data_IF_876432635998
#
_entry.id   IF_876432635998
#
_cell.length_a   1.000
_cell.length_b   1.000
_cell.length_c   1.000
_cell.angle_alpha   90.00
_cell.angle_beta   90.00
_cell.angle_gamma   90.00
#
_symmetry.space_group_name_H-M   'P 1'
#
loop_
_entity.id
_entity.type
_entity.pdbx_description
1 polymer ?
#
# COMPACT_ATOMS: atom_id res chain seq x y z
N UNK A 1 -33.08 -24.49 -4.00
CA UNK A 1 -31.81 -24.83 -3.51
C UNK A 1 -30.78 -23.89 -2.81
N UNK A 2 -30.11 -25.06 -1.42
CA UNK A 2 -29.07 -24.06 -0.62
C UNK A 2 -28.22 -23.23 -1.56
N UNK A 3 -28.10 -22.00 -1.17
CA UNK A 3 -26.55 -21.33 -2.11
C UNK A 3 -25.78 -21.94 -0.76
N UNK A 4 -24.58 -23.03 -1.47
CA UNK A 4 -23.53 -23.00 -0.33
C UNK A 4 -22.82 -22.09 -0.36
N UNK A 5 -22.49 -21.84 0.88
CA UNK A 5 -21.78 -20.76 1.60
C UNK A 5 -20.65 -21.08 0.83
N UNK A 6 -19.85 -20.40 0.18
CA UNK A 6 -18.55 -20.54 -0.65
C UNK A 6 -17.34 -19.45 -0.23
N UNK A 7 -16.22 -19.43 -0.50
CA UNK A 7 -15.54 -18.66 -0.09
C UNK A 7 -15.81 -17.50 -1.06
N UNK A 8 -16.03 -17.57 -2.20
CA UNK A 8 -16.25 -16.58 -2.87
C UNK A 8 -17.62 -15.54 -2.25
N UNK A 9 -18.69 -16.26 -1.27
CA UNK A 9 -19.26 -15.08 -0.33
C UNK A 9 -18.93 -14.65 0.67
N UNK A 10 -18.03 -14.98 1.42
CA UNK A 10 -17.18 -14.59 2.39
C UNK A 10 -16.30 -13.49 1.50
N UNK A 11 -15.71 -13.76 0.32
CA UNK A 11 -14.92 -12.74 -0.47
C UNK A 11 -15.69 -11.30 -0.47
N UNK A 12 -17.10 -11.61 -1.07
CA UNK A 12 -18.17 -11.03 -1.68
C UNK A 12 -18.48 -9.66 -0.56
N UNK A 13 -18.43 -10.66 0.57
CA UNK A 13 -19.21 -9.99 1.97
C UNK A 13 -18.27 -9.40 2.52
N UNK A 14 -16.58 -9.36 2.63
CA UNK A 14 -15.51 -8.69 2.89
C UNK A 14 -15.23 -7.33 2.00
N UNK A 15 -15.50 -7.66 0.93
CA UNK A 15 -15.59 -6.28 -0.08
C UNK A 15 -16.46 -5.63 0.10
N UNK A 16 -17.68 -5.88 0.71
CA UNK A 16 -18.72 -5.06 0.93
C UNK A 16 -18.87 -4.71 1.72
N UNK A 17 -17.94 -4.76 3.14
CA UNK A 17 -17.66 -4.24 4.37
C UNK A 17 -16.44 -3.21 4.06
N UNK A 18 -15.79 -3.27 3.63
CA UNK A 18 -14.51 -2.46 3.38
C UNK A 18 -14.99 -1.40 2.03
N UNK A 19 -16.09 -1.52 1.61
CA UNK A 19 -16.50 -0.52 0.65
C UNK A 19 -17.20 0.30 1.35
N UNK A 20 -18.43 -0.30 2.57
CA UNK A 20 -19.16 0.43 3.94
C UNK A 20 -17.73 1.02 4.85
N UNK A 21 -16.94 1.02 4.52
CA UNK A 21 -15.65 1.71 5.29
C UNK A 21 -14.89 2.90 4.53
N UNK A 22 -15.23 2.89 3.66
CA UNK A 22 -14.93 3.75 2.41
C UNK A 22 -13.56 3.32 1.52
N UNK A 23 -13.49 2.32 1.43
CA UNK A 23 -12.61 1.97 0.67
C UNK A 23 -12.76 1.83 -0.74
N UNK A 24 -12.14 2.23 -1.57
CA UNK A 24 -12.19 1.86 -3.15
C UNK A 24 -12.14 0.37 -3.07
N UNK A 25 -12.72 -0.41 -4.28
CA UNK A 25 -12.28 -1.75 -4.32
C UNK A 25 -12.07 -2.11 -5.94
N UNK A 26 -11.20 -2.60 -5.96
CA UNK A 26 -10.15 -3.04 -7.32
C UNK A 26 -9.81 -4.17 -8.06
N UNK A 27 -10.22 -4.62 -9.09
CA UNK A 27 -9.86 -6.17 -9.21
C UNK A 27 -8.30 -6.20 -9.99
N UNK A 28 -7.88 -7.17 -8.79
CA UNK A 28 -6.17 -6.97 -9.43
C UNK A 28 -5.62 -7.36 -10.77
N UNK A 29 -6.56 -8.47 -11.37
CA UNK A 29 -6.79 -8.30 -13.05
C UNK A 29 -6.99 -7.21 -13.69
N UNK A 30 -7.83 -6.12 -13.22
CA UNK A 30 -7.90 -5.12 -14.24
C UNK A 30 -7.14 -4.15 -13.74
N UNK A 31 -5.79 -3.98 -13.12
CA UNK A 31 -4.92 -3.10 -12.33
C UNK A 31 -3.65 -3.67 -13.19
N UNK A 32 -3.45 -4.82 -13.65
CA UNK A 32 -2.56 -5.74 -14.06
C UNK A 32 -1.44 -5.02 -14.93
N UNK A 33 -0.52 -5.24 -14.95
CA UNK A 33 0.97 -4.77 -15.71
C UNK A 33 0.30 -5.07 -17.13
N UNK A 34 0.42 -4.26 -18.05
CA UNK A 34 -0.31 -4.28 -19.85
C UNK A 34 -1.51 -4.04 -19.74
N UNK A 35 -2.17 -3.70 -18.71
CA UNK A 35 -3.79 -3.29 -19.42
C UNK A 35 -4.18 -2.03 -19.02
N UNK A 36 -5.45 -1.43 -19.67
CA UNK A 36 -5.17 -0.02 -19.98
C UNK A 36 -5.66 0.54 -18.11
N UNK A 37 -5.81 -0.10 -17.66
CA UNK A 37 -6.16 0.69 -15.87
C UNK A 37 -5.01 0.05 -15.26
N UNK A 38 -3.55 0.01 -15.66
CA UNK A 38 -2.55 -0.60 -15.15
C UNK A 38 -1.85 0.37 -14.04
N UNK A 39 -1.98 -0.13 -12.61
CA UNK A 39 -0.85 0.57 -11.56
C UNK A 39 0.36 0.42 -11.30
N UNK A 40 1.20 -0.98 -12.54
CA UNK A 40 2.32 -1.38 -12.04
C UNK A 40 3.22 -1.79 -13.89
N UNK A 41 4.19 -1.66 -13.45
CA UNK A 41 4.86 -2.03 -14.81
C UNK A 41 5.20 -3.34 -14.94
N UNK A 42 5.38 -4.30 -13.81
CA UNK A 42 5.87 -5.13 -14.05
C UNK A 42 4.89 -5.60 -12.27
N UNK A 43 4.91 -7.43 -12.66
CA UNK A 43 4.58 -8.35 -11.59
C UNK A 43 5.45 -8.23 -10.31
N UNK A 44 6.47 -7.86 -9.90
CA UNK A 44 7.38 -7.94 -8.79
C UNK A 44 6.92 -6.50 -8.20
N UNK A 45 6.55 -5.66 -8.53
CA UNK A 45 6.27 -4.04 -8.14
C UNK A 45 5.09 -4.95 -7.16
N UNK A 46 5.56 -4.34 -6.14
CA UNK A 46 4.10 -4.78 -4.70
C UNK A 46 3.77 -3.41 -4.36
N UNK A 47 4.24 -1.94 -4.33
CA UNK A 47 3.71 -0.54 -3.76
C UNK A 47 3.29 -0.26 -5.11
N UNK A 48 2.28 0.47 -5.18
CA UNK A 48 1.41 1.43 -5.87
C UNK A 48 2.03 3.11 -6.03
N UNK A 49 3.18 2.89 -6.77
CA UNK A 49 4.37 3.87 -6.93
C UNK A 49 3.72 5.48 -7.08
N UNK A 50 3.05 5.05 -8.23
CA UNK A 50 2.29 6.56 -8.46
C UNK A 50 0.84 7.12 -7.38
N UNK A 51 0.31 6.22 -6.56
CA UNK A 51 0.02 6.44 -5.89
C UNK A 51 0.28 6.84 -4.46
N UNK A 52 1.53 6.61 -4.02
CA UNK A 52 2.30 6.75 -3.37
C UNK A 52 3.27 8.24 -3.10
N UNK A 53 3.35 8.54 -4.34
CA UNK A 53 4.13 9.90 -4.84
C UNK A 53 2.94 10.72 -4.95
N UNK A 54 2.06 10.65 -4.81
CA UNK A 54 0.42 11.52 -5.05
C UNK A 54 0.03 11.84 -3.66
N UNK A 55 0.04 10.76 -2.51
CA UNK A 55 -0.30 10.91 -1.65
C UNK A 55 1.26 11.76 -0.86
N UNK A 56 1.90 11.57 -0.65
CA UNK A 56 3.33 12.23 -0.31
C UNK A 56 2.94 13.95 -0.90
N UNK A 57 3.22 13.74 -1.70
CA UNK A 57 2.62 15.70 -1.97
C UNK A 57 1.95 16.12 -1.84
N UNK A 58 0.17 15.20 -1.66
CA UNK A 58 -0.94 15.66 -1.42
C UNK A 58 -0.44 16.35 0.52
N UNK A 59 -0.10 15.14 1.22
CA UNK A 59 0.24 15.53 2.38
C UNK A 59 1.09 16.39 3.23
N UNK A 60 2.06 16.57 1.95
CA UNK A 60 3.55 17.24 2.49
C UNK A 60 3.27 18.76 1.10
N UNK A 61 2.86 19.26 1.06
CA UNK A 61 2.76 20.39 -0.21
C UNK A 61 3.72 21.50 -0.01
N UNK A 62 4.32 21.72 1.51
CA UNK A 62 5.14 23.03 1.46
C UNK A 62 6.41 22.30 1.27
N UNK A 63 6.62 20.89 1.15
CA UNK A 63 8.00 19.96 1.42
C UNK A 63 8.18 20.22 -0.62
N UNK A 64 9.66 20.24 -0.68
CA UNK A 64 10.02 20.21 -2.26
C UNK A 64 10.17 19.16 -2.75
N UNK A 65 10.49 18.93 -3.89
CA UNK A 65 10.60 17.60 -4.54
C UNK A 65 11.53 16.44 -4.47
N UNK A 66 12.89 17.26 -4.45
CA UNK A 66 13.36 16.38 -3.85
C UNK A 66 13.54 15.97 -2.51
N UNK A 67 12.77 16.40 -1.51
CA UNK A 67 12.61 15.71 -0.17
C UNK A 67 11.51 14.55 -0.27
N UNK A 68 10.40 15.03 -1.58
CA UNK A 68 9.75 13.71 -1.49
C UNK A 68 10.21 12.70 -2.04
N UNK A 69 10.92 12.86 -2.54
CA UNK A 69 11.71 11.64 -3.98
C UNK A 69 12.68 10.96 -3.01
N UNK A 70 13.43 11.55 -1.56
CA UNK A 70 14.18 10.62 -1.07
C UNK A 70 13.30 10.15 -0.10
N UNK A 71 12.01 10.80 0.65
CA UNK A 71 11.38 10.24 1.24
C UNK A 71 10.26 8.48 0.82
N UNK A 72 10.27 8.94 -0.56
CA UNK A 72 9.67 7.53 -1.71
C UNK A 72 10.81 6.84 -1.69
N UNK A 73 12.32 7.12 -1.86
CA UNK A 73 13.14 6.07 -2.13
C UNK A 73 13.24 5.17 -0.42
N UNK A 74 13.47 6.23 0.57
CA UNK A 74 13.21 5.16 1.88
C UNK A 74 12.12 4.57 1.91
N UNK A 75 11.31 4.50 1.56
CA UNK A 75 9.71 3.82 1.53
C UNK A 75 10.21 2.49 0.66
N UNK A 76 10.91 2.64 0.05
CA UNK A 76 10.42 1.55 -1.34
C UNK A 76 11.09 0.48 -1.19
N UNK A 77 12.53 1.37 -0.62
CA UNK A 77 13.47 0.44 -1.01
C UNK A 77 14.29 0.40 0.56
N UNK A 78 14.15 -0.30 1.77
CA UNK A 78 14.51 -0.35 2.91
C UNK A 78 15.43 -1.18 2.39
N UNK A 79 17.22 -0.89 3.57
CA UNK A 79 18.50 -1.69 2.84
C UNK A 79 18.68 -2.02 4.12
N UNK A 80 17.93 -2.44 5.20
CA UNK A 80 18.41 -2.76 6.44
C UNK A 80 18.83 -4.72 6.08
N UNK A 81 19.61 -5.24 7.19
CA UNK A 81 20.26 -6.31 7.03
C UNK A 81 18.89 -7.84 7.12
N UNK A 82 17.98 -7.14 7.83
CA UNK A 82 16.82 -8.14 8.46
C UNK A 82 15.37 -7.11 7.85
N UNK A 83 14.79 -8.64 7.87
CA UNK A 83 13.46 -7.89 7.44
C UNK A 83 12.38 -7.90 9.04
N UNK A 84 12.77 -7.71 9.98
CA UNK A 84 12.42 -7.24 10.97
C UNK A 84 12.88 -5.86 11.46
N UNK A 85 14.01 -5.55 11.21
CA UNK A 85 14.82 -4.38 10.95
C UNK A 85 14.43 -3.34 10.00
N UNK A 86 13.69 -3.79 8.75
CA UNK A 86 12.95 -3.06 8.07
C UNK A 86 11.82 -2.93 8.24
N UNK A 87 11.00 -4.00 8.96
CA UNK A 87 9.48 -3.42 9.61
C UNK A 87 9.35 -2.99 10.66
N UNK A 88 10.06 -2.32 11.42
CA UNK A 88 10.22 -1.96 12.51
C UNK A 88 10.47 -0.31 12.29
N UNK A 89 11.60 0.22 10.87
CA UNK A 89 12.19 1.08 10.14
C UNK A 89 11.31 1.64 9.52
N UNK A 90 10.14 0.84 8.90
CA UNK A 90 8.98 1.50 8.11
C UNK A 90 8.18 1.82 9.44
N UNK A 91 7.31 1.05 9.65
CA UNK A 91 6.86 1.29 11.27
C UNK A 91 7.14 2.84 11.48
N UNK A 92 8.14 2.66 12.09
CA UNK A 92 8.48 4.62 12.18
C UNK A 92 8.20 5.39 11.40
N UNK A 93 8.82 4.86 10.14
CA UNK A 93 8.19 6.03 9.01
C UNK A 93 7.05 6.11 8.90
N UNK A 94 5.76 5.00 9.27
CA UNK A 94 4.21 5.68 9.15
C UNK A 94 3.94 5.99 10.25
N UNK A 95 4.93 5.96 11.13
CA UNK A 95 4.00 6.83 12.52
C UNK A 95 4.67 8.36 12.75
N UNK A 96 6.25 7.97 12.75
CA UNK A 96 6.73 9.96 13.11
C UNK A 96 6.82 10.59 11.90
N UNK A 97 7.00 10.02 10.47
CA UNK A 97 7.35 10.06 9.29
C UNK A 97 8.54 9.81 8.77
N UNK A 98 8.89 10.06 7.67
CA UNK A 98 10.38 9.99 6.88
C UNK A 98 11.16 11.21 6.79
N UNK A 99 12.50 10.75 7.31
CA UNK A 99 13.15 12.31 7.80
C UNK A 99 14.30 12.00 6.42
N UNK A 100 14.24 13.18 6.28
CA UNK A 100 15.05 14.13 5.13
C UNK A 100 15.68 14.86 5.20
N UNK A 101 16.20 15.60 4.36
CA UNK A 101 17.53 16.51 4.10
C UNK A 101 17.62 17.01 2.85
N UNK A 102 17.15 18.06 3.13
CA UNK A 102 16.99 19.07 1.53
C UNK A 102 17.53 20.19 1.68
N UNK A 103 17.87 21.19 0.68
CA UNK A 103 18.18 22.61 0.39
C UNK A 103 16.95 23.21 1.00
N UNK A 104 17.43 23.77 1.53
CA UNK A 104 16.10 25.34 2.17
C UNK A 104 16.38 26.33 0.98
N UNK A 105 15.75 27.55 0.87
CA UNK A 105 15.78 28.59 0.38
C UNK A 105 16.49 29.92 0.79
N UNK A 106 17.31 29.74 1.69
CA UNK A 106 18.31 30.59 2.24
C UNK A 106 19.84 29.90 1.64
N UNK A 107 19.78 28.75 1.09
CA UNK A 107 20.42 27.83 0.81
C UNK A 107 21.54 26.72 2.29
N UNK A 108 20.79 26.52 3.06
CA UNK A 108 21.35 26.20 4.29
C UNK A 108 20.84 24.18 4.27
N UNK A 109 21.45 23.44 4.46
CA UNK A 109 20.37 22.35 4.48
C UNK A 109 19.75 22.23 5.80
N UNK A 110 18.52 21.85 5.92
CA UNK A 110 17.16 21.36 7.06
C UNK A 110 16.85 19.51 6.62
N UNK A 111 16.69 19.45 7.78
CA UNK A 111 16.53 17.99 7.92
C UNK A 111 14.77 18.55 8.39
N UNK A 112 13.77 17.77 7.83
CA UNK A 112 12.02 17.88 8.22
C UNK A 112 12.06 16.24 8.12
N UNK A 113 10.26 16.05 8.44
CA UNK A 113 9.59 14.95 8.12
C UNK A 113 8.30 14.87 7.25
N UNK A 114 8.65 14.32 6.42
CA UNK A 114 8.07 14.07 5.33
C UNK A 114 6.89 12.77 6.11
N UNK A 115 5.34 13.43 6.49
CA UNK A 115 4.44 12.61 6.58
C UNK A 115 3.28 11.75 5.74
N UNK A 116 3.72 10.02 5.65
CA UNK A 116 3.07 9.13 5.30
C UNK A 116 1.60 8.46 4.71
N UNK A 117 1.26 8.93 6.63
CA UNK A 117 -0.41 8.96 6.58
C UNK A 117 -0.59 9.92 7.45
N UNK A 118 -1.63 10.45 7.33
CA UNK A 118 -2.76 11.63 8.18
C UNK A 118 -3.36 10.77 9.33
N UNK A 119 -3.13 10.87 10.19
CA UNK A 119 -3.90 10.59 11.58
C UNK A 119 -5.27 11.60 12.10
N UNK A 120 -4.55 12.91 11.78
CA UNK A 120 -5.52 13.98 12.10
C UNK A 120 -6.50 14.05 11.57
N UNK A 121 -6.88 13.87 10.29
CA UNK A 121 -8.22 13.93 9.40
C UNK A 121 -7.62 12.71 8.49
N UNK A 122 -8.74 11.50 8.94
CA UNK A 122 -8.21 9.98 8.55
C UNK A 122 -8.57 10.22 6.85
N UNK A 123 -9.65 10.70 6.57
CA UNK A 123 -9.92 10.88 4.94
C UNK A 123 -8.97 11.80 4.00
N UNK A 124 -7.82 12.42 4.43
CA UNK A 124 -6.67 12.68 3.62
C UNK A 124 -5.55 11.84 3.12
N UNK A 125 -6.63 10.07 3.82
CA UNK A 125 -5.47 8.82 3.11
C UNK A 125 -6.43 8.63 2.46
N UNK A 126 -5.74 7.97 1.03
CA UNK A 126 -6.59 7.04 -0.02
C UNK A 126 -6.62 5.56 1.00
N UNK A 127 -7.69 4.85 0.86
CA UNK A 127 -7.68 3.80 1.38
C UNK A 127 -8.08 2.27 -0.03
N UNK A 128 -7.58 1.56 -0.13
CA UNK A 128 -7.94 1.04 -1.28
C UNK A 128 -7.83 -0.47 -0.99
N UNK A 129 -9.03 -1.37 -1.51
CA UNK A 129 -8.75 -2.69 -1.35
C UNK A 129 -8.52 -3.43 -2.32
N UNK A 130 -7.50 -4.11 -2.56
CA UNK A 130 -7.12 -5.05 -4.02
C UNK A 130 -7.87 -6.14 -3.89
N UNK A 131 -8.34 -7.07 -4.56
CA UNK A 131 -8.77 -8.61 -4.67
C UNK A 131 -7.52 -9.29 -6.08
N UNK A 132 -7.28 -10.25 -5.19
CA UNK A 132 -6.92 -11.21 -6.24
C UNK A 132 -4.95 -10.17 -6.50
N UNK A 133 -4.68 -9.59 -5.94
CA UNK A 133 -3.27 -8.72 -6.47
C UNK A 133 -2.45 -9.62 -6.61
N UNK A 134 -1.99 -9.51 -7.91
CA UNK A 134 -1.04 -10.83 -8.14
C UNK A 134 0.51 -10.43 -7.84
N UNK A 135 1.70 -11.11 -7.18
CA UNK A 135 3.16 -10.87 -6.74
C UNK A 135 3.64 -11.82 -7.56
N UNK A 136 5.03 -11.17 -8.47
CA UNK A 136 5.76 -12.54 -8.73
C UNK A 136 6.95 -12.16 -8.77
N UNK A 137 8.30 -13.11 -7.34
CA UNK A 137 9.16 -12.73 -7.15
C UNK A 137 10.00 -14.25 -7.47
N UNK A 138 11.20 -14.41 -8.29
CA UNK A 138 11.94 -14.95 -8.47
C UNK A 138 11.09 -16.39 -9.05
N UNK A 139 10.15 -16.27 -9.97
CA UNK A 139 9.30 -16.75 -10.94
C UNK A 139 8.14 -17.74 -9.82
N UNK A 140 8.27 -16.96 -8.33
CA UNK A 140 7.20 -17.55 -7.65
C UNK A 140 6.07 -16.57 -7.61
N UNK A 141 4.65 -17.00 -7.96
CA UNK A 141 3.99 -16.28 -7.73
C UNK A 141 2.76 -16.52 -6.51
N UNK A 142 2.57 -15.30 -5.92
CA UNK A 142 1.78 -14.94 -4.91
C UNK A 142 0.24 -14.18 -5.19
N UNK A 143 -0.76 -14.89 -5.01
CA UNK A 143 -2.01 -14.17 -5.12
C UNK A 143 -2.59 -13.79 -3.98
N UNK A 144 -2.89 -12.87 -3.10
CA UNK A 144 -3.37 -12.91 -1.61
C UNK A 144 -4.74 -12.68 -1.92
N UNK A 145 -6.06 -13.07 -1.36
CA UNK A 145 -7.41 -13.01 -1.63
C UNK A 145 -7.46 -11.53 -1.62
N UNK A 146 -7.21 -10.37 -0.94
CA UNK A 146 -7.83 -9.27 -0.43
C UNK A 146 -6.01 -8.75 0.13
N UNK A 147 -5.63 -7.64 -1.02
CA UNK A 147 -4.63 -6.75 -0.14
C UNK A 147 -4.89 -5.23 0.01
N UNK A 148 -5.39 -4.77 1.35
CA UNK A 148 -5.13 -3.09 1.59
C UNK A 148 -3.74 -2.44 1.40
N UNK A 149 -4.10 -1.31 0.55
CA UNK A 149 -3.08 -0.46 0.62
C UNK A 149 -3.60 0.69 1.21
N UNK A 150 -2.96 1.46 1.76
CA UNK A 150 -3.14 2.79 2.41
C UNK A 150 -2.44 4.09 1.72
N UNK A 151 -2.45 5.03 1.19
CA UNK A 151 -1.54 5.87 -0.04
C UNK A 151 -0.59 5.08 -0.94
N UNK A 152 -1.09 4.29 -1.53
CA UNK A 152 -0.37 3.03 -2.22
C UNK A 152 0.76 1.78 -1.64
N UNK A 153 0.29 2.34 -0.49
CA UNK A 153 1.30 1.13 0.57
C UNK A 153 1.10 -0.22 0.70
N UNK A 154 0.83 -1.26 0.56
CA UNK A 154 0.64 -2.22 1.10
C UNK A 154 0.64 -2.90 2.52
N UNK A 155 -0.92 -2.16 2.91
CA UNK A 155 -0.38 -2.33 4.84
C UNK A 155 -1.17 -3.78 4.90
N UNK A 156 -1.85 -4.64 4.65
CA UNK A 156 -2.70 -5.76 5.17
C UNK A 156 -2.71 -6.53 4.05
N UNK A 157 -2.66 -7.92 4.55
CA UNK A 157 -2.65 -9.16 4.06
C UNK A 157 -4.65 -9.76 4.65
N UNK A 158 -5.53 -9.96 3.56
CA UNK A 158 -6.47 -10.88 4.04
C UNK A 158 -6.72 -12.50 3.32
N UNK A 159 -6.86 -13.74 3.81
CA UNK A 159 -6.59 -14.51 3.20
C UNK A 159 -7.94 -15.25 4.10
N UNK A 160 -8.69 -15.53 3.05
CA UNK A 160 -10.36 -16.47 3.39
C UNK A 160 -10.36 -17.69 3.49
N UNK A 161 -10.67 -18.24 4.25
CA UNK A 161 -10.66 -19.59 4.39
C UNK A 161 -12.22 -20.08 4.28
N UNK A 162 -12.88 -21.17 3.61
CA UNK A 162 -14.10 -21.66 3.59
C UNK A 162 -14.32 -22.36 4.93
N UNK A 163 -15.04 -21.66 5.81
CA UNK A 163 -15.46 -22.28 7.52
C UNK A 163 -16.21 -23.22 6.95
N UNK A 164 -16.49 -24.09 5.91
CA UNK A 164 -16.92 -25.38 5.85
C UNK A 164 -16.12 -26.62 5.44
N UNK A 165 -15.15 -26.04 5.53
CA UNK A 165 -13.82 -27.57 5.40
C UNK A 165 -13.77 -27.41 7.00
N UNK A 166 -13.59 -28.52 7.44
CA UNK A 166 -13.26 -29.26 8.84
C UNK A 166 -12.65 -29.95 8.67
N UNK A 167 -11.06 -29.45 7.97
CA UNK A 167 -9.49 -30.27 8.25
C UNK A 167 -8.70 -28.78 8.49
N UNK A 168 -8.33 -28.66 9.52
CA UNK A 168 -7.65 -27.73 9.97
C UNK A 168 -6.12 -28.70 10.44
#
# INVERSE_FOLDING_TARGET
>A
MSERFTESVVEQAALAWLEALDYTILSGPEIAPGEPAAEREDYEQVILESRLRQALQRLNPQMPADALDEAFRKLTRPDMPSLVTNNHLIHKYLVDGVPVEYQRTDGSIGGDLVRVLDYDIPENNEFLAVNQFTVVEDRHERRPDVVLFVNGLPLAVIELKNAATESA
#
